data_IF_128564219289
#
_entry.id   IF_128564219289
#
_cell.length_a   1.000
_cell.length_b   1.000
_cell.length_c   1.000
_cell.angle_alpha   90.00
_cell.angle_beta   90.00
_cell.angle_gamma   90.00
#
_symmetry.space_group_name_H-M   'P 1'
#
loop_
_entity.id
_entity.type
_entity.pdbx_description
1 polymer ?
#
# COMPACT_ATOMS: atom_id res chain seq x y z
N UNK A 1 -9.99 -17.19 -3.67
CA UNK A 1 -11.03 -16.51 -3.80
C UNK A 1 -10.30 -14.62 -3.45
N UNK A 2 -10.69 -14.24 -4.56
CA UNK A 2 -9.54 -13.65 -5.44
C UNK A 2 -9.53 -11.84 -5.48
N UNK A 3 -8.51 -11.43 -5.27
CA UNK A 3 -8.06 -9.70 -5.09
C UNK A 3 -9.31 -8.92 -6.43
N UNK A 4 -10.37 -9.35 -6.62
CA UNK A 4 -10.98 -9.03 -7.45
C UNK A 4 -11.41 -7.33 -7.91
N UNK A 5 -12.14 -6.91 -6.39
CA UNK A 5 -12.10 -5.92 -6.14
C UNK A 5 -11.06 -4.75 -5.79
N UNK A 6 -10.15 -5.32 -5.39
CA UNK A 6 -9.14 -4.48 -5.66
C UNK A 6 -8.73 -4.09 -6.85
N UNK A 7 -8.29 -4.94 -7.83
CA UNK A 7 -7.98 -4.42 -9.19
C UNK A 7 -8.97 -4.31 -10.04
N UNK A 8 -10.65 -4.20 -9.99
CA UNK A 8 -11.61 -3.45 -9.98
C UNK A 8 -11.73 -1.74 -9.66
N UNK A 9 -11.25 -1.98 -8.44
CA UNK A 9 -10.72 -0.49 -7.41
C UNK A 9 -9.48 -0.03 -8.29
N UNK A 10 -8.76 -0.50 -8.89
CA UNK A 10 -7.02 0.20 -9.59
C UNK A 10 -7.95 0.63 -10.75
N UNK A 11 -8.44 0.16 -11.22
CA UNK A 11 -8.96 0.24 -13.12
C UNK A 11 -9.55 1.15 -12.68
N UNK A 12 -10.72 1.43 -11.79
CA UNK A 12 -11.42 2.51 -11.82
C UNK A 12 -10.99 3.92 -11.82
N UNK A 13 -10.48 3.65 -10.51
CA UNK A 13 -9.06 5.42 -10.42
C UNK A 13 -8.64 5.72 -11.57
N UNK A 14 -7.76 4.42 -11.99
CA UNK A 14 -6.76 4.69 -13.09
C UNK A 14 -7.50 5.33 -14.49
N UNK A 15 -8.56 4.71 -14.89
CA UNK A 15 -10.04 5.95 -15.69
C UNK A 15 -10.16 6.93 -15.30
N UNK A 16 -10.66 7.28 -13.96
CA UNK A 16 -10.74 8.75 -13.91
C UNK A 16 -9.63 9.39 -13.37
N UNK A 17 -8.68 8.87 -13.01
CA UNK A 17 -7.35 10.01 -13.01
C UNK A 17 -7.57 10.70 -11.57
N UNK A 18 -9.00 9.93 -10.69
CA UNK A 18 -8.64 10.64 -9.67
C UNK A 18 -9.37 9.71 -8.33
N UNK A 19 -9.59 10.30 -7.18
CA UNK A 19 -10.37 9.50 -6.03
C UNK A 19 -11.76 10.46 -5.79
N UNK A 20 -12.75 10.50 -6.52
CA UNK A 20 -13.65 11.00 -6.21
C UNK A 20 -14.81 10.27 -5.78
N UNK A 21 -15.74 11.08 -5.12
CA UNK A 21 -17.17 10.42 -3.90
C UNK A 21 -17.40 9.52 -4.00
N UNK A 22 -17.39 9.17 -6.23
CA UNK A 22 -18.03 7.44 -6.16
C UNK A 22 -16.61 6.76 -5.87
N UNK A 23 -15.43 6.67 -5.91
CA UNK A 23 -14.37 5.93 -5.65
C UNK A 23 -14.22 5.63 -4.30
N UNK A 24 -14.51 7.18 -3.33
CA UNK A 24 -15.00 6.94 -1.56
C UNK A 24 -15.97 6.12 -0.88
N UNK A 25 -16.77 6.31 -2.19
CA UNK A 25 -17.76 5.68 -1.28
C UNK A 25 -17.84 3.92 -1.86
N UNK A 26 -17.02 3.36 -2.29
CA UNK A 26 -16.89 2.08 -3.11
C UNK A 26 -15.66 1.47 -2.06
N UNK A 27 -14.77 2.61 -1.30
CA UNK A 27 -13.73 2.13 -0.48
C UNK A 27 -14.24 1.93 0.95
N UNK A 28 -15.32 2.89 1.22
CA UNK A 28 -15.66 3.27 2.77
C UNK A 28 -16.67 1.45 2.79
N UNK A 29 -17.75 1.46 1.74
CA UNK A 29 -18.92 0.50 1.42
C UNK A 29 -18.50 -0.86 1.15
N UNK A 30 -17.15 -1.55 0.43
CA UNK A 30 -16.87 -2.20 0.12
C UNK A 30 -15.69 -3.11 0.71
N UNK A 31 -14.39 -2.23 1.06
CA UNK A 31 -13.13 -2.47 1.84
C UNK A 31 -13.49 -2.66 3.77
N UNK A 32 -14.69 -1.74 4.47
CA UNK A 32 -14.91 -1.28 5.14
C UNK A 32 -13.59 -0.54 6.14
N UNK A 33 -12.95 0.15 4.87
CA UNK A 33 -11.92 1.53 5.86
C UNK A 33 -12.64 2.88 5.26
N UNK A 34 -11.89 3.60 6.57
CA UNK A 34 -12.67 4.92 6.07
C UNK A 34 -11.08 5.46 4.94
N UNK A 35 -11.87 6.34 4.08
CA UNK A 35 -11.70 6.81 2.76
C UNK A 35 -10.24 7.96 3.09
N UNK A 36 -10.76 8.55 4.03
CA UNK A 36 -9.61 9.93 5.12
C UNK A 36 -7.89 8.94 5.56
N UNK A 37 -8.32 7.77 5.88
CA UNK A 37 -7.01 7.12 6.19
C UNK A 37 -6.34 6.89 4.90
N UNK A 38 -6.95 6.50 3.76
CA UNK A 38 -6.23 5.91 2.78
C UNK A 38 -5.82 7.47 1.90
N UNK A 39 -6.67 8.38 1.80
CA UNK A 39 -5.88 9.40 1.28
C UNK A 39 -4.77 9.97 2.29
N UNK A 40 -5.25 9.96 3.41
CA UNK A 40 -4.03 10.67 4.38
C UNK A 40 -2.31 9.89 4.10
N UNK A 41 -2.78 8.25 3.80
CA UNK A 41 -1.29 7.73 3.29
C UNK A 41 -1.03 7.96 2.02
N UNK A 42 -1.77 8.27 0.85
CA UNK A 42 -1.19 8.87 -0.29
C UNK A 42 -0.72 9.98 -0.03
N UNK A 43 -0.79 11.01 0.92
CA UNK A 43 -0.65 12.34 0.99
C UNK A 43 0.78 12.27 1.76
N UNK A 44 0.79 11.48 2.87
CA UNK A 44 2.02 10.81 3.21
C UNK A 44 2.93 10.81 2.69
N UNK A 45 2.51 9.56 1.24
CA UNK A 45 3.63 9.00 0.41
C UNK A 45 4.13 7.36 0.31
N UNK A 46 4.28 7.04 -0.93
CA UNK A 46 4.28 6.11 -1.17
C UNK A 46 5.58 5.79 -1.58
N UNK A 47 6.41 4.94 -1.56
CA UNK A 47 7.79 4.80 -1.78
C UNK A 47 7.43 3.53 -3.21
N UNK A 48 8.09 3.45 -4.64
CA UNK A 48 8.53 1.76 -4.97
C UNK A 48 10.59 1.90 -4.91
N UNK A 49 10.81 1.03 -4.75
CA UNK A 49 12.45 0.86 -4.69
C UNK A 49 12.36 0.12 -5.72
N UNK A 50 13.59 -0.08 -6.56
CA UNK A 50 14.50 -1.15 -7.19
C UNK A 50 15.78 -1.00 -6.83
N UNK A 51 16.06 -2.14 -6.37
CA UNK A 51 17.18 -2.63 -6.22
C UNK A 51 17.90 -3.32 -7.25
N UNK A 52 19.18 -3.08 -7.49
CA UNK A 52 20.19 -2.95 -8.87
C UNK A 52 21.14 -4.41 -7.98
N UNK A 53 21.81 -5.24 -9.42
CA UNK A 53 20.97 -5.79 -10.58
C UNK A 53 19.86 -6.37 -10.23
N UNK A 54 19.31 -7.21 -9.56
CA UNK A 54 18.67 -7.81 -8.79
C UNK A 54 17.01 -7.77 -9.68
N UNK A 55 17.08 -6.51 -9.49
CA UNK A 55 15.18 -5.80 -9.84
C UNK A 55 14.61 -6.14 -8.32
N UNK A 56 15.18 -6.47 -7.60
CA UNK A 56 14.22 -6.98 -6.00
C UNK A 56 13.12 -5.49 -5.95
N UNK A 57 11.98 -5.47 -5.71
CA UNK A 57 11.33 -4.48 -5.57
C UNK A 57 10.92 -5.01 -4.34
N UNK A 58 10.99 -3.39 -3.61
CA UNK A 58 10.27 -3.26 -1.86
C UNK A 58 8.91 -1.88 -2.07
N UNK A 59 7.97 -2.20 -1.84
CA UNK A 59 6.80 -0.69 -1.54
C UNK A 59 7.12 -0.22 -0.16
N UNK A 60 6.97 0.82 0.23
CA UNK A 60 7.28 1.60 1.54
C UNK A 60 5.76 2.29 1.56
N UNK A 61 4.95 2.59 2.82
CA UNK A 61 3.96 3.68 2.23
C UNK A 61 4.64 4.19 4.03
N UNK A 62 4.56 5.43 3.96
CA UNK A 62 4.82 6.39 4.96
C UNK A 62 3.39 6.56 6.18
N UNK A 63 3.36 6.09 6.97
CA UNK A 63 2.81 6.46 8.24
C UNK A 63 2.75 7.10 9.00
N UNK A 64 1.80 7.69 10.05
CA UNK A 64 2.37 8.83 11.04
C UNK A 64 3.19 8.57 11.94
N UNK A 65 3.70 7.25 12.41
CA UNK A 65 4.93 6.93 13.76
C UNK A 65 5.97 6.08 12.77
N UNK A 66 5.96 5.68 12.18
CA UNK A 66 7.21 4.39 11.20
C UNK A 66 6.31 4.25 9.56
N UNK A 67 7.01 3.51 9.03
CA UNK A 67 7.40 3.23 7.43
C UNK A 67 6.67 1.72 7.28
N UNK A 68 5.96 1.59 7.04
CA UNK A 68 5.19 0.23 6.21
C UNK A 68 5.89 -0.02 5.33
N UNK A 69 6.17 -1.52 5.44
CA UNK A 69 6.54 -2.74 4.25
C UNK A 69 4.95 -3.10 4.05
N UNK A 70 5.08 -3.14 2.09
CA UNK A 70 4.44 -3.26 1.22
C UNK A 70 4.59 -4.79 0.51
N UNK A 71 3.80 -5.95 0.26
CA UNK A 71 3.78 -6.42 -0.28
C UNK A 71 2.70 -6.74 -1.48
N UNK A 72 2.42 -5.81 -2.60
CA UNK A 72 1.49 -5.74 -3.14
C UNK A 72 0.20 -6.68 -2.77
N UNK A 73 -1.21 -6.31 -2.96
CA UNK A 73 -2.21 -7.12 -2.63
C UNK A 73 -2.21 -8.56 -1.81
N UNK A 74 -0.78 -8.86 -1.12
CA UNK A 74 -0.80 -9.92 -0.23
C UNK A 74 -0.61 -9.20 1.31
N UNK A 75 0.34 -8.46 1.52
CA UNK A 75 1.26 -8.23 3.16
C UNK A 75 1.47 -6.53 3.12
N UNK A 76 1.04 -6.58 4.03
CA UNK A 76 1.51 -5.07 4.96
C UNK A 76 2.00 -5.05 5.97
N UNK A 77 3.11 -4.71 6.78
CA UNK A 77 3.60 -5.10 7.82
C UNK A 77 3.18 -4.17 8.78
N UNK A 78 1.91 -3.34 8.55
CA UNK A 78 1.25 -2.34 9.61
C UNK A 78 0.24 -3.44 10.60
N UNK A 79 0.20 -3.06 11.98
CA UNK A 79 -0.74 -3.81 13.17
C UNK A 79 -1.85 -4.00 12.51
N UNK A 80 -2.56 -3.29 11.23
CA UNK A 80 -4.16 -3.10 10.70
C UNK A 80 -4.10 -4.22 10.48
N UNK A 81 -3.44 -4.29 9.33
CA UNK A 81 -3.24 -5.94 8.41
C UNK A 81 -2.99 -7.15 9.23
N UNK A 82 -2.04 -7.27 10.77
CA UNK A 82 -2.03 -8.49 11.07
C UNK A 82 -3.52 -8.49 12.40
N UNK A 83 -3.90 -7.37 12.77
CA UNK A 83 -5.09 -7.37 13.59
C UNK A 83 -6.49 -7.93 12.70
N UNK A 84 -6.76 -7.04 11.96
CA UNK A 84 -7.80 -6.98 11.42
C UNK A 84 -8.30 -7.82 9.76
N UNK A 85 -6.87 -8.27 9.10
CA UNK A 85 -7.08 -9.03 7.89
C UNK A 85 -6.29 -10.43 7.98
N UNK A 86 -5.22 -10.59 8.81
CA UNK A 86 -5.28 -11.96 9.50
C UNK A 86 -5.91 -12.60 10.62
N UNK A 87 -6.02 -12.11 11.88
CA UNK A 87 -6.26 -12.22 13.02
C UNK A 87 -8.23 -12.76 12.95
N UNK A 88 -8.34 -11.14 12.84
CA UNK A 88 -9.76 -11.34 12.94
C UNK A 88 -10.51 -11.33 11.37
N UNK A 89 -10.20 -11.64 10.57
CA UNK A 89 -10.07 -11.44 9.19
C UNK A 89 -11.45 -10.70 8.85
N UNK A 90 -11.86 -9.64 9.32
CA UNK A 90 -13.49 -8.29 9.57
C UNK A 90 -12.85 -8.12 8.13
N UNK A 91 -11.84 -7.68 7.17
CA UNK A 91 -11.68 -6.84 6.13
C UNK A 91 -10.65 -7.60 5.14
N UNK A 92 -10.48 -7.46 4.23
CA UNK A 92 -9.32 -8.21 3.03
C UNK A 92 -8.31 -7.74 3.38
N UNK A 93 -8.23 -6.28 3.15
CA UNK A 93 -7.00 -5.39 3.01
C UNK A 93 -6.74 -4.18 4.11
N UNK A 94 -5.66 -3.64 4.33
CA UNK A 94 -5.26 -2.55 5.18
C UNK A 94 -5.74 -1.58 4.66
N UNK A 95 -5.16 -0.32 4.93
CA UNK A 95 -5.67 1.34 4.09
C UNK A 95 -4.35 1.62 3.55
N UNK A 96 -3.06 0.83 3.91
CA UNK A 96 -2.04 0.91 3.28
C UNK A 96 -1.67 0.24 1.77
N UNK A 97 -2.21 -1.09 1.83
CA UNK A 97 -2.38 -1.92 0.53
C UNK A 97 -3.11 -1.03 -0.47
N UNK A 98 -4.44 -0.64 -0.13
CA UNK A 98 -5.46 -0.15 -0.64
C UNK A 98 -4.65 1.49 -1.16
N UNK A 99 -4.38 2.19 -0.20
CA UNK A 99 -3.21 3.46 -0.91
C UNK A 99 -2.42 2.74 -1.88
N UNK A 100 -1.36 2.04 -2.04
CA UNK A 100 -0.40 1.33 -2.34
C UNK A 100 -1.71 0.79 -4.15
N UNK A 101 -2.46 0.37 -3.96
CA UNK A 101 -2.74 0.22 -5.06
C UNK A 101 -3.64 1.59 -5.95
N UNK A 102 -3.59 2.36 -5.24
CA UNK A 102 -4.16 4.33 -5.44
C UNK A 102 -3.31 4.44 -6.38
N UNK A 103 -2.08 4.53 -5.48
CA UNK A 103 -1.09 5.25 -5.80
C UNK A 103 -0.65 4.91 -7.53
N UNK A 104 -0.07 3.57 -7.62
CA UNK A 104 0.08 2.79 -8.76
C UNK A 104 -0.86 3.60 -10.27
N UNK A 105 -2.64 3.89 -9.59
CA UNK A 105 -3.51 3.66 -10.67
C UNK A 105 -3.35 5.24 -11.26
N UNK A 106 -2.39 5.80 -10.18
CA UNK A 106 -2.82 7.55 -10.28
C UNK A 106 -1.82 7.75 -10.58
N UNK A 107 -0.17 6.92 -10.49
CA UNK A 107 0.78 7.04 -10.76
C UNK A 107 1.55 8.14 -10.29
N UNK A 108 1.18 8.29 -8.45
CA UNK A 108 1.46 9.08 -7.79
C UNK A 108 1.99 8.23 -6.74
N UNK A 109 3.32 7.89 -6.68
CA UNK A 109 4.45 7.30 -5.64
C UNK A 109 5.89 8.06 -6.24
N UNK A 110 6.67 7.87 -5.24
CA UNK A 110 8.16 7.84 -5.44
C UNK A 110 8.56 7.06 -5.80
N UNK A 111 9.90 7.23 -6.89
CA UNK A 111 10.46 6.11 -7.41
C UNK A 111 12.24 6.05 -7.31
N UNK A 112 12.55 4.82 -6.38
CA UNK A 112 13.80 5.37 -6.03
C UNK A 112 14.66 4.09 -6.35
N UNK A 113 15.79 4.12 -6.97
CA UNK A 113 16.76 3.15 -7.24
C UNK A 113 17.70 2.97 -6.53
N UNK A 114 18.61 1.82 -5.95
CA UNK A 114 18.98 1.44 -4.88
C UNK A 114 20.42 0.49 -5.60
N UNK A 115 21.24 0.01 -4.72
CA UNK A 115 21.77 -1.21 -5.07
C UNK A 115 21.60 -2.42 -3.82
N UNK A 116 21.60 -3.32 -4.71
CA UNK A 116 21.40 -4.60 -4.09
C UNK A 116 22.38 -4.54 -2.61
N UNK A 117 23.00 -3.86 -2.42
CA UNK A 117 23.65 -4.09 -1.21
C UNK A 117 22.81 -3.38 -0.05
N UNK A 118 22.34 -2.31 -0.86
CA UNK A 118 21.43 -1.32 0.50
C UNK A 118 19.98 -2.11 0.59
N UNK A 119 19.66 -3.40 0.33
CA UNK A 119 18.84 -4.11 0.01
C UNK A 119 18.66 -4.89 1.63
N UNK A 120 19.72 -5.23 1.92
CA UNK A 120 20.01 -5.99 3.26
C UNK A 120 20.25 -4.87 4.55
N UNK A 121 20.36 -3.81 4.11
CA UNK A 121 20.59 -2.85 5.44
C UNK A 121 19.35 -2.36 5.41
N UNK A 122 18.28 -2.11 4.19
CA UNK A 122 17.27 -1.50 4.67
C UNK A 122 15.95 -2.37 5.31
N UNK A 123 16.10 -3.80 4.88
CA UNK A 123 15.43 -4.81 5.49
C UNK A 123 16.06 -4.85 7.11
N UNK A 124 17.02 -4.65 7.30
CA UNK A 124 17.23 -4.95 8.61
C UNK A 124 16.89 -3.90 9.60
N UNK A 125 16.62 -2.18 9.59
CA UNK A 125 16.21 -1.74 9.68
C UNK A 125 14.46 -1.58 10.33
N UNK A 126 14.02 -1.93 8.78
CA UNK A 126 12.40 -1.88 9.20
C UNK A 126 11.88 -3.15 9.88
N UNK A 127 13.09 -3.93 10.73
CA UNK A 127 12.92 -5.57 11.10
C UNK A 127 13.34 -4.91 12.80
N UNK A 128 13.72 -3.65 12.56
CA UNK A 128 14.58 -3.54 14.04
C UNK A 128 13.00 -2.30 14.49
N UNK A 129 12.04 -2.10 13.79
CA UNK A 129 11.00 -1.39 13.98
C UNK A 129 9.45 -2.22 14.09
N UNK A 130 9.69 -3.60 14.18
CA UNK A 130 8.30 -3.85 14.49
C UNK A 130 8.25 -4.44 15.81
#
# INVERSE_FOLDING_TARGET
MSNIFLDELSKKIGNKGVIDKEIIHLIESKLQIKSDLVLGTLERGITKYIYKPSNRVLWIALGIEKEHLIYPKLYCSCRDFYKEVVINRNRKFCKHIVAQAASVSLNEFDYVELEDEEFEMRIKELKSEF
#
